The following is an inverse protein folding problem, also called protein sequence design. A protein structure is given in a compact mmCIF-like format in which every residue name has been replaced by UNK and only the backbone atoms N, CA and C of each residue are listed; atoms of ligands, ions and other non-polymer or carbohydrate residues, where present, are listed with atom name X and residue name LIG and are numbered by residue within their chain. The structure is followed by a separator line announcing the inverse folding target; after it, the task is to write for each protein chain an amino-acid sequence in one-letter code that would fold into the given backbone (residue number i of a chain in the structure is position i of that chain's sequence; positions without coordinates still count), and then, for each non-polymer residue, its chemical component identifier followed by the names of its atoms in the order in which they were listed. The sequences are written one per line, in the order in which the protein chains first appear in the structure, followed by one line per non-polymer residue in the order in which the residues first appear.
data_IF_588319241881
#
_entry.id   IF_588319241881
#
_cell.length_a   1.000
_cell.length_b   1.000
_cell.length_c   1.000
_cell.angle_alpha   90.00
_cell.angle_beta   90.00
_cell.angle_gamma   90.00
#
_symmetry.space_group_name_H-M   'P 1'
#
loop_
_entity.id
_entity.type
_entity.pdbx_description
1 polymer ?
#
# COMPACT_ATOMS: atom_id res chain seq x y z
N UNK A 1 -3.06 3.79 -12.85
CA UNK A 1 -2.89 2.66 -12.01
C UNK A 1 -3.78 2.95 -10.48
N UNK A 2 -4.59 1.84 -9.67
CA UNK A 2 -4.95 2.16 -8.78
C UNK A 2 -4.73 1.33 -7.89
N UNK A 3 -4.35 1.95 -6.91
CA UNK A 3 -3.66 1.03 -5.77
C UNK A 3 -4.29 1.29 -4.16
N UNK A 4 -4.25 0.12 -3.03
CA UNK A 4 -4.36 -0.05 -1.94
C UNK A 4 -3.47 -0.08 -1.63
N UNK A 5 -3.18 0.34 0.11
CA UNK A 5 -2.07 -0.41 0.91
C UNK A 5 -2.58 -0.59 2.00
N UNK A 6 -2.29 -1.66 2.19
CA UNK A 6 -3.47 -2.53 3.52
C UNK A 6 -2.80 -3.09 3.91
N UNK A 7 -3.06 -3.53 5.71
CA UNK A 7 -2.69 -4.46 6.45
C UNK A 7 -3.80 -4.12 7.81
N UNK A 8 -4.03 -4.83 8.19
CA UNK A 8 -4.98 -5.22 9.70
C UNK A 8 -4.36 -4.50 10.76
N UNK A 9 -2.42 -4.79 10.69
CA UNK A 9 -1.59 -4.26 11.77
C UNK A 9 -1.32 -2.95 11.71
N UNK A 10 -1.31 -2.43 12.72
CA UNK A 10 -0.81 -0.85 12.75
C UNK A 10 1.02 -0.94 12.77
N UNK A 11 1.34 0.57 12.36
CA UNK A 11 3.01 0.39 12.90
C UNK A 11 3.80 -0.88 11.37
N UNK A 12 2.94 -0.97 10.55
CA UNK A 12 3.83 -2.17 9.06
C UNK A 12 3.93 -1.08 8.05
N UNK A 13 4.08 0.39 8.17
CA UNK A 13 4.52 1.28 7.09
C UNK A 13 3.44 1.67 6.28
N UNK A 14 1.70 1.13 6.13
CA UNK A 14 0.71 1.47 5.23
C UNK A 14 1.02 3.19 4.73
N UNK A 15 0.92 4.15 5.70
CA UNK A 15 0.66 5.33 5.64
C UNK A 15 1.77 5.90 4.50
N UNK A 16 3.70 5.14 5.24
CA UNK A 16 4.69 5.67 4.19
C UNK A 16 4.94 5.04 2.89
N UNK A 17 3.95 3.65 3.09
CA UNK A 17 4.01 2.96 1.84
C UNK A 17 3.16 3.78 0.47
N UNK A 18 1.78 4.11 1.23
CA UNK A 18 1.11 5.24 0.35
C UNK A 18 1.48 6.34 -0.11
N UNK A 19 2.42 7.55 0.72
CA UNK A 19 2.83 8.30 0.25
C UNK A 19 3.84 8.45 -0.50
N UNK A 20 4.28 7.19 -0.72
CA UNK A 20 6.05 7.16 -1.49
C UNK A 20 5.33 6.46 -2.55
N UNK A 21 4.32 5.75 -2.95
CA UNK A 21 3.71 5.04 -3.72
C UNK A 21 3.23 6.63 -4.68
N UNK A 22 2.70 6.87 -4.03
CA UNK A 22 2.01 8.61 -4.47
C UNK A 22 3.17 9.34 -5.44
N UNK A 23 4.05 9.76 -4.78
CA UNK A 23 5.07 10.44 -5.17
C UNK A 23 5.45 9.72 -6.53
N UNK A 24 6.06 8.32 -6.04
CA UNK A 24 6.62 7.91 -7.22
C UNK A 24 5.64 7.93 -8.36
N UNK A 25 4.34 7.82 -8.38
CA UNK A 25 3.08 7.80 -9.12
C UNK A 25 3.88 9.04 -10.01
N UNK A 26 3.34 9.84 -8.96
CA UNK A 26 2.76 11.52 -9.54
C UNK A 26 4.63 11.63 -10.67
N UNK A 27 5.59 10.96 -11.15
CA UNK A 27 6.26 11.16 -11.82
C UNK A 27 5.82 10.77 -13.62
N UNK A 28 4.80 10.04 -13.35
CA UNK A 28 4.12 9.64 -14.52
C UNK A 28 2.53 10.45 -14.66
N UNK A 29 2.24 10.77 -13.82
CA UNK A 29 0.83 11.17 -14.24
C UNK A 29 0.11 11.93 -12.74
N UNK A 30 -0.91 12.32 -13.20
CA UNK A 30 -1.57 13.23 -12.03
C UNK A 30 -2.35 11.96 -10.75
N UNK A 31 -1.96 12.26 -10.15
CA UNK A 31 -1.99 11.60 -8.63
C UNK A 31 -2.74 11.78 -7.57
N UNK A 32 -4.12 11.03 -7.18
CA UNK A 32 -4.45 11.22 -5.88
C UNK A 32 -4.04 10.40 -4.71
N UNK A 33 -4.13 10.49 -3.22
CA UNK A 33 -3.78 9.97 -2.48
C UNK A 33 -5.56 9.55 -1.69
N UNK A 34 -6.21 8.53 -1.41
CA UNK A 34 -7.36 9.17 -0.36
C UNK A 34 -6.85 8.61 1.06
N UNK A 35 -6.81 9.39 1.76
CA UNK A 35 -7.16 8.82 3.30
C UNK A 35 -8.05 8.15 3.78
N UNK A 36 -8.02 7.03 3.96
CA UNK A 36 -9.36 6.22 4.69
C UNK A 36 -9.60 5.75 6.09
N UNK A 37 -7.92 6.03 6.77
CA UNK A 37 -8.17 6.36 8.06
C UNK A 37 -8.61 7.35 8.79
N UNK A 38 -9.57 6.86 9.81
CA UNK A 38 -10.67 8.01 10.50
C UNK A 38 -9.48 8.63 11.56
N UNK A 39 -8.05 8.30 11.78
CA UNK A 39 -6.42 9.36 12.33
C UNK A 39 -6.05 10.19 11.76
N UNK A 40 -6.24 9.91 9.97
CA UNK A 40 -6.28 10.84 9.20
C UNK A 40 -4.86 11.29 9.01
N UNK A 41 -3.54 10.26 9.23
CA UNK A 41 -2.10 9.99 9.27
C UNK A 41 -1.36 10.53 7.82
N UNK A 42 -2.20 10.09 6.71
CA UNK A 42 -2.13 10.64 5.58
C UNK A 42 -2.33 11.93 5.13
N UNK A 43 -3.68 12.94 5.62
CA UNK A 43 -4.27 13.60 5.43
C UNK A 43 -3.03 14.98 6.28
N UNK A 44 -2.83 14.55 7.50
CA UNK A 44 -1.94 15.30 8.31
C UNK A 44 -0.26 15.51 7.70
N UNK A 45 0.16 14.15 7.29
CA UNK A 45 1.16 14.45 6.49
C UNK A 45 1.39 15.22 5.08
N UNK A 46 0.02 14.81 4.74
CA UNK A 46 0.18 16.21 3.24
C UNK A 46 0.11 17.87 3.94
N UNK A 47 -0.81 17.81 5.11
CA UNK A 47 -0.94 19.02 5.59
C UNK A 47 0.32 20.08 6.20
N UNK A 48 1.43 19.18 6.07
CA UNK A 48 2.89 19.58 7.00
C UNK A 48 3.49 19.48 5.20
N UNK A 49 3.30 18.84 4.49
CA UNK A 49 4.42 19.06 3.17
C UNK A 49 3.61 19.47 2.08
N UNK A 50 3.26 20.74 2.03
CA UNK A 50 2.43 21.05 1.37
C UNK A 50 3.36 21.28 -0.79
N UNK A 51 4.52 20.83 -0.68
CA UNK A 51 5.16 20.55 -2.02
C UNK A 51 5.08 18.95 -2.10
N UNK A 52 4.15 18.21 -1.69
CA UNK A 52 3.95 16.77 -2.07
C UNK A 52 3.55 17.27 -3.65
N UNK A 53 3.71 16.08 -4.49
CA UNK A 53 3.62 16.32 -5.82
C UNK A 53 2.01 15.91 -6.66
N UNK A 54 1.33 15.48 -5.44
CA UNK A 54 -0.17 14.89 -5.51
C UNK A 54 -0.72 15.26 -4.98
N UNK A 55 -2.35 15.27 -5.27
CA UNK A 55 -3.65 15.58 -4.43
C UNK A 55 -4.32 14.87 -3.07
N UNK A 56 -4.47 15.03 -1.99
CA UNK A 56 -5.29 14.27 -0.93
C UNK A 56 -6.77 14.77 -0.63
N UNK A 57 -7.31 13.43 -0.29
CA UNK A 57 -8.52 13.93 0.14
C UNK A 57 -8.91 13.07 0.97
N UNK A 58 -9.88 13.08 1.72
CA UNK A 58 -9.99 12.13 3.61
C UNK A 58 -11.84 11.49 3.06
N UNK A 59 -11.49 10.46 3.01
CA UNK A 59 -13.24 9.74 3.16
C UNK A 59 -12.69 8.54 3.86
N UNK A 60 -13.29 8.65 5.30
CA UNK A 60 -12.62 7.61 5.96
C UNK A 60 -13.94 7.16 6.33
N UNK A 61 -14.39 6.00 5.35
CA UNK A 61 -15.67 5.44 4.97
C UNK A 61 -15.41 4.58 4.10
N UNK A 62 -16.53 3.77 4.14
CA UNK A 62 -17.32 2.41 2.92
C UNK A 62 -17.68 3.49 2.11
N UNK A 63 -18.03 4.68 2.04
CA UNK A 63 -18.28 5.53 0.24
C UNK A 63 -17.01 5.82 -0.34
N UNK A 64 -15.63 5.11 0.34
CA UNK A 64 -14.31 5.57 -0.79
C UNK A 64 -14.57 4.38 -1.87
N UNK A 65 -15.27 3.00 -1.76
CA UNK A 65 -15.76 2.69 -3.28
C UNK A 65 -16.03 3.46 -4.51
N UNK A 66 -17.20 3.89 -3.82
CA UNK A 66 -17.88 4.93 -5.41
C UNK A 66 -17.04 6.05 -5.41
N UNK A 67 -16.48 6.91 -4.44
CA UNK A 67 -15.76 8.49 -4.90
C UNK A 67 -14.54 7.73 -5.41
N UNK A 68 -13.28 6.45 -4.93
CA UNK A 68 -12.84 6.06 -5.80
C UNK A 68 -12.90 5.97 -7.05
N UNK A 69 -14.14 5.54 -7.94
CA UNK A 69 -14.29 5.18 -9.05
C UNK A 69 -14.75 6.56 -9.49
N UNK A 70 -15.39 7.76 -9.33
CA UNK A 70 -15.73 8.74 -9.75
C UNK A 70 -14.33 9.51 -9.98
N UNK A 71 -13.39 9.44 -8.77
CA UNK A 71 -12.28 10.37 -9.09
C UNK A 71 -11.25 9.62 -10.45
N UNK A 72 -10.95 8.35 -10.10
CA UNK A 72 -10.44 7.50 -11.13
C UNK A 72 -10.71 8.34 -12.53
N UNK A 73 -11.87 8.96 -12.50
CA UNK A 73 -12.08 9.76 -14.28
C UNK A 73 -10.97 10.79 -13.97
N UNK A 74 -10.51 11.16 -12.93
CA UNK A 74 -9.98 12.99 -12.79
C UNK A 74 -8.31 12.26 -12.51
N UNK A 75 -7.97 11.51 -12.19
CA UNK A 75 -6.47 10.84 -12.16
C UNK A 75 -6.12 10.22 -12.84
N UNK A 76 -4.87 10.00 -12.88
CA UNK A 76 -4.38 8.72 -13.66
C UNK A 76 -4.38 7.96 -12.96
N UNK A 77 -3.76 8.47 -12.02
CA UNK A 77 -3.50 7.46 -10.80
C UNK A 77 -4.29 7.78 -9.28
N UNK A 78 -4.35 6.72 -8.28
CA UNK A 78 -4.92 7.07 -7.16
C UNK A 78 -4.49 5.62 -6.38
N UNK A 79 -4.03 6.22 -5.30
CA UNK A 79 -3.34 5.50 -4.27
C UNK A 79 -4.07 5.84 -2.93
N UNK A 80 -4.59 4.47 -2.41
CA UNK A 80 -5.64 4.73 -0.96
C UNK A 80 -5.40 4.24 0.01
N UNK A 81 -4.83 4.91 1.45
CA UNK A 81 -4.24 4.48 2.52
C UNK A 81 -5.35 3.74 3.41
N UNK A 82 -5.20 2.79 3.94
CA UNK A 82 -6.52 1.80 4.53
C UNK A 82 -5.96 1.94 6.12
N UNK A 83 -7.22 2.10 7.19
CA UNK A 83 -7.12 2.61 8.45
C UNK A 83 -6.72 0.71 8.99
N UNK A 84 -5.79 0.90 10.32
CA UNK A 84 -5.64 -0.58 10.77
C UNK A 84 -7.06 -1.10 11.96
N UNK A 85 -7.76 -2.24 11.32
CA UNK A 85 -8.64 -2.71 11.88
C UNK A 85 -10.22 -1.98 11.77
N UNK A 86 -10.19 -1.66 10.55
CA UNK A 86 -11.42 -1.29 10.14
C UNK A 86 -11.61 -2.53 8.81
N UNK A 87 -12.30 -3.39 8.83
CA UNK A 87 -12.60 -4.26 7.68
C UNK A 87 -13.08 -3.56 6.85
N UNK A 88 -14.34 -3.20 7.53
CA UNK A 88 -15.45 -2.56 6.43
C UNK A 88 -14.65 -1.85 5.47
N UNK A 89 -13.93 -0.83 5.80
CA UNK A 89 -13.44 0.36 4.94
C UNK A 89 -12.45 -0.28 3.81
N UNK A 90 -11.62 -1.47 4.99
CA UNK A 90 -10.76 -1.62 3.62
C UNK A 90 -11.00 -2.40 2.45
N UNK A 91 -12.13 -3.49 3.19
CA UNK A 91 -13.31 -4.12 1.87
C UNK A 91 -13.62 -3.14 0.40
N UNK A 92 -14.45 -2.49 1.24
CA UNK A 92 -14.39 -1.24 -0.02
C UNK A 92 -13.99 -0.69 -0.84
N UNK A 93 -12.28 -0.20 -0.11
CA UNK A 93 -11.07 0.23 -0.80
C UNK A 93 -11.23 -0.51 -1.55
N UNK A 94 -10.78 -2.20 -1.50
CA UNK A 94 -10.07 -3.33 -2.30
C UNK A 94 -11.09 -3.83 -3.45
N UNK A 95 -12.25 -3.30 -3.42
CA UNK A 95 -13.60 -3.37 -4.85
C UNK A 95 -13.37 -2.35 -5.70
N UNK A 96 -12.96 -1.44 -5.72
CA UNK A 96 -12.15 0.07 -6.15
C UNK A 96 -11.01 0.00 -6.90
N UNK A 97 -10.22 -0.91 -6.61
CA UNK A 97 -8.78 -0.80 -6.83
C UNK A 97 -8.20 -1.92 -7.92
N UNK A 98 -7.25 -1.94 -8.67
CA UNK A 98 -6.82 -3.33 -9.75
C UNK A 98 -5.47 -3.84 -8.36
N UNK A 99 -4.90 -3.19 -8.08
CA UNK A 99 -4.00 -3.26 -7.10
C UNK A 99 -4.28 -3.14 -5.65
N UNK A 100 -3.69 -4.27 -4.99
CA UNK A 100 -3.30 -4.44 -3.35
C UNK A 100 -1.50 -4.41 -2.95
N UNK A 101 -1.39 -3.48 -2.15
CA UNK A 101 0.09 -3.64 -1.40
C UNK A 101 -0.19 -3.87 -0.21
N UNK A 102 0.19 -4.91 0.20
CA UNK A 102 0.28 -5.63 2.08
C UNK A 102 1.46 -5.19 2.59
N UNK A 103 1.74 -4.49 2.88
CA UNK A 103 3.31 -3.70 3.89
C UNK A 103 3.19 -4.62 4.93
N UNK A 104 4.02 -5.65 5.62
CA UNK A 104 4.93 -6.39 6.66
C UNK A 104 5.94 -6.31 6.90
N UNK A 105 6.37 -6.19 8.26
CA UNK A 105 7.44 -6.47 8.99
C UNK A 105 7.63 -7.88 9.15
N UNK A 106 9.33 -7.86 9.49
CA UNK A 106 9.85 -9.10 9.58
C UNK A 106 9.45 -10.15 10.87
N UNK A 107 8.58 -9.48 11.72
CA UNK A 107 8.54 -10.21 13.26
C UNK A 107 7.56 -11.25 12.68
N UNK A 108 7.58 -12.10 13.75
CA UNK A 108 6.66 -13.56 13.73
C UNK A 108 4.90 -13.08 14.21
N UNK A 109 4.83 -12.14 15.02
CA UNK A 109 3.31 -11.67 15.63
C UNK A 109 2.48 -11.28 13.53
N UNK A 110 3.45 -10.51 13.19
CA UNK A 110 2.99 -10.34 11.98
C UNK A 110 2.59 -11.35 11.02
N UNK A 111 3.03 -12.35 10.85
CA UNK A 111 2.29 -13.22 9.98
C UNK A 111 0.97 -13.84 10.20
N UNK A 112 0.52 -14.08 11.61
CA UNK A 112 -0.65 -14.49 12.00
C UNK A 112 -1.86 -13.39 11.57
N UNK A 113 -1.77 -11.70 11.59
CA UNK A 113 -2.23 -10.53 11.12
C UNK A 113 -2.80 -10.86 9.56
N UNK A 114 -1.18 -10.73 8.86
CA UNK A 114 -1.04 -11.31 7.37
C UNK A 114 -2.22 -11.83 6.91
N UNK A 115 -2.05 -13.14 7.36
CA UNK A 115 -3.12 -13.95 7.01
C UNK A 115 -4.63 -13.28 6.83
N UNK A 116 -4.98 -12.85 8.08
CA UNK A 116 -6.41 -12.61 8.03
C UNK A 116 -6.75 -10.94 7.31
N UNK A 117 -5.22 -10.38 6.74
CA UNK A 117 -5.32 -9.66 5.63
C UNK A 117 -5.43 -10.14 4.53
N UNK A 118 -5.03 -11.31 4.43
CA UNK A 118 -5.12 -12.01 2.69
C UNK A 118 -6.73 -12.42 2.53
N UNK A 119 -7.16 -13.12 3.99
CA UNK A 119 -8.34 -13.38 3.96
C UNK A 119 -9.14 -12.25 3.17
N UNK A 120 -9.20 -11.44 3.68
CA UNK A 120 -10.13 -9.87 3.02
C UNK A 120 -9.68 -9.62 1.46
N UNK A 121 -8.21 -9.43 1.43
CA UNK A 121 -7.89 -9.36 -0.06
C UNK A 121 -8.57 -10.74 -1.00
N UNK A 122 -8.88 -12.12 -0.49
CA UNK A 122 -9.19 -12.94 -1.66
C UNK A 122 -10.68 -12.52 -1.35
N UNK A 123 -11.55 -12.44 -0.34
CA UNK A 123 -13.05 -11.82 -0.10
C UNK A 123 -13.34 -10.98 -1.18
N UNK A 124 -12.43 -9.83 -1.29
CA UNK A 124 -12.38 -8.79 -2.31
C UNK A 124 -12.29 -9.36 -3.56
N UNK A 125 -11.61 -9.98 -4.08
CA UNK A 125 -11.06 -10.66 -5.32
C UNK A 125 -11.99 -11.47 -5.85
N UNK A 126 -13.45 -12.47 -4.97
CA UNK A 126 -14.37 -12.71 -5.14
C UNK A 126 -15.26 -11.79 -5.76
N UNK A 127 -15.30 -10.43 -5.59
CA UNK A 127 -16.14 -9.14 -5.90
C UNK A 127 -15.75 -8.54 -7.07
N UNK A 128 -14.25 -8.58 -7.20
CA UNK A 128 -13.56 -7.35 -8.03
C UNK A 128 -12.31 -8.25 -8.53
N UNK A 129 -12.54 -9.39 -9.39
CA UNK A 129 -11.61 -9.89 -9.92
C UNK A 129 -10.35 -9.63 -10.61
N UNK A 130 -10.27 -8.06 -10.99
CA UNK A 130 -9.51 -7.47 -11.62
C UNK A 130 -8.32 -7.21 -10.30
N UNK A 131 -8.52 -7.45 -8.89
CA UNK A 131 -7.71 -7.11 -7.95
C UNK A 131 -6.65 -8.09 -8.03
N UNK A 132 -5.23 -7.43 -8.20
CA UNK A 132 -4.29 -8.42 -7.74
C UNK A 132 -3.69 -7.88 -7.02
N UNK A 133 -3.13 -8.96 -5.47
CA UNK A 133 -3.03 -8.78 -3.95
C UNK A 133 -1.32 -9.11 -4.60
N UNK A 134 -0.72 -8.04 -3.44
CA UNK A 134 1.12 -8.35 -3.36
C UNK A 134 1.28 -8.25 -1.97
N UNK A 135 2.45 -8.65 -1.41
CA UNK A 135 3.15 -8.87 0.03
C UNK A 135 4.37 -7.92 -0.32
N UNK A 136 4.25 -6.59 0.60
CA UNK A 136 5.82 -5.73 0.58
C UNK A 136 6.48 -5.87 2.01
N UNK A 137 8.03 -6.63 1.90
CA UNK A 137 8.34 -6.39 2.95
C UNK A 137 8.99 -4.94 3.56
N UNK A 138 8.58 -4.71 4.71
CA UNK A 138 8.93 -3.52 4.97
C UNK A 138 9.76 -3.14 6.29
N UNK A 139 10.81 -2.40 6.63
CA UNK A 139 11.39 -2.38 7.71
C UNK A 139 12.74 -3.16 7.62
N UNK A 140 13.16 -3.70 6.83
CA UNK A 140 13.52 -5.12 6.66
C UNK A 140 15.25 -4.66 7.36
N UNK A 141 16.46 -5.63 7.40
CA UNK A 141 17.72 -5.35 8.47
C UNK A 141 18.19 -6.45 7.20
N UNK A 142 19.30 -6.07 6.42
CA UNK A 142 20.28 -6.99 5.71
C UNK A 142 20.47 -8.28 6.12
N UNK A 143 20.73 -9.76 5.64
CA UNK A 143 21.34 -10.35 6.81
C UNK A 143 20.67 -11.10 7.89
N UNK A 144 19.74 -10.28 7.86
CA UNK A 144 18.92 -11.54 9.44
C UNK A 144 18.20 -12.89 8.68
N UNK A 145 18.41 -13.54 9.88
CA UNK A 145 17.24 -14.40 10.03
C UNK A 145 16.10 -14.75 9.82
N UNK A 146 15.05 -13.06 10.77
CA UNK A 146 13.95 -13.04 10.74
C UNK A 146 13.19 -12.70 9.30
N UNK A 147 14.44 -11.82 8.29
CA UNK A 147 13.83 -11.66 6.91
C UNK A 147 13.80 -13.12 6.11
N UNK A 148 15.09 -13.50 6.09
CA UNK A 148 15.05 -15.05 5.78
C UNK A 148 13.89 -15.99 5.88
N UNK A 149 13.50 -16.04 7.15
CA UNK A 149 12.21 -16.84 8.49
C UNK A 149 10.82 -16.66 7.38
N UNK A 150 10.56 -15.26 7.25
CA UNK A 150 9.57 -14.26 6.85
C UNK A 150 9.23 -14.43 5.28
N UNK A 151 10.06 -14.54 4.61
CA UNK A 151 10.35 -15.03 2.90
C UNK A 151 9.77 -15.95 2.98
N UNK A 152 10.42 -17.00 3.48
CA UNK A 152 9.87 -18.89 3.73
C UNK A 152 8.49 -18.94 3.73
N UNK A 153 8.25 -18.13 4.94
CA UNK A 153 6.74 -18.76 5.46
C UNK A 153 5.67 -18.17 4.46
N UNK A 154 6.01 -16.64 3.85
CA UNK A 154 4.99 -16.66 3.17
C UNK A 154 4.93 -16.90 1.67
N UNK A 155 6.32 -17.62 1.20
CA UNK A 155 6.57 -18.35 0.31
C UNK A 155 5.38 -19.77 0.43
N UNK A 156 5.57 -20.18 1.39
CA UNK A 156 5.54 -21.56 2.25
C UNK A 156 3.61 -21.54 2.15
N UNK A 157 3.13 -20.30 2.66
CA UNK A 157 1.57 -20.35 2.95
C UNK A 157 0.81 -19.71 1.70
N UNK A 158 1.45 -19.52 0.20
CA UNK A 158 0.58 -19.30 -0.73
C UNK A 158 -0.45 -18.55 -0.76
N UNK A 159 -0.42 -17.62 -0.22
CA UNK A 159 -1.30 -16.49 0.33
C UNK A 159 -1.16 -15.39 -0.65
N UNK A 160 -0.41 -14.65 -0.34
CA UNK A 160 -0.13 -13.23 -1.93
C UNK A 160 1.36 -13.40 -2.27
N UNK A 161 1.82 -13.69 -3.74
CA UNK A 161 2.93 -13.28 -4.36
C UNK A 161 3.75 -12.12 -3.54
N UNK A 162 4.56 -12.48 -2.81
CA UNK A 162 5.69 -11.35 -2.24
C UNK A 162 6.87 -10.82 -3.65
N UNK A 163 6.64 -9.73 -3.17
CA UNK A 163 7.17 -8.62 -3.81
C UNK A 163 9.23 -9.04 -3.59
N UNK A 164 10.15 -9.13 -4.77
CA UNK A 164 11.47 -9.14 -4.53
C UNK A 164 12.06 -7.48 -3.43
N UNK A 165 11.56 -6.47 -4.29
CA UNK A 165 11.54 -5.47 -3.97
C UNK A 165 11.47 -5.47 -2.44
N UNK A 166 12.09 -4.71 -1.43
CA UNK A 166 12.02 -4.33 0.00
C UNK A 166 12.46 -3.14 0.47
N UNK A 167 11.57 -2.57 1.60
CA UNK A 167 11.58 -1.38 2.31
C UNK A 167 12.88 -1.40 3.29
N UNK A 168 13.75 -0.90 3.22
CA UNK A 168 15.05 -1.19 4.27
C UNK A 168 14.35 -0.22 5.13
N UNK A 169 14.80 -0.68 6.70
CA UNK A 169 14.86 0.22 7.86
C UNK A 169 15.88 1.05 7.75
N UNK A 170 15.80 2.24 7.28
CA UNK A 170 16.32 3.81 7.14
C UNK A 170 15.66 4.58 7.37
N UNK A 171 16.65 5.11 8.56
CA UNK A 171 16.32 6.89 8.94
C UNK A 171 15.67 7.98 8.18
N UNK A 172 16.09 7.59 6.89
CA UNK A 172 15.68 8.72 6.19
C UNK A 172 13.91 8.52 5.57
N UNK A 173 13.74 6.61 5.71
CA UNK A 173 12.05 6.62 5.66
C UNK A 173 11.51 7.30 6.86
N UNK A 174 11.96 6.74 7.90
CA UNK A 174 11.32 6.57 8.89
C UNK A 174 11.33 8.13 9.95
N UNK A 175 12.10 8.93 9.49
CA UNK A 175 11.85 10.69 9.95
C UNK A 175 11.29 11.31 8.85
N UNK A 176 10.74 10.85 7.48
CA UNK A 176 10.16 11.25 6.66
C UNK A 176 8.82 12.26 6.79
N UNK A 177 8.02 11.73 7.73
CA UNK A 177 6.91 11.52 8.56
C UNK A 177 6.33 13.31 8.55
N UNK A 178 5.40 14.11 7.86
CA UNK A 178 5.11 15.06 7.28
C UNK A 178 6.67 16.14 6.12
N UNK A 179 6.97 15.44 5.44
CA UNK A 179 7.78 15.77 4.84
C UNK A 179 8.15 15.48 3.16
N UNK A 180 8.19 16.05 2.64
CA UNK A 180 8.73 15.48 0.87
C UNK A 180 9.65 14.36 0.97
N UNK A 181 9.27 12.69 1.14
CA UNK A 181 10.18 12.13 0.86
C UNK A 181 12.00 12.37 0.08
N UNK A 182 12.75 12.49 -0.01
CA UNK A 182 14.13 13.19 -0.36
C UNK A 182 14.72 11.81 -1.53
N UNK A 183 14.05 10.91 -1.10
CA UNK A 183 14.57 9.85 -1.93
C UNK A 183 13.75 8.58 -2.04
N UNK A 184 13.29 8.26 -3.09
CA UNK A 184 12.25 7.25 -3.76
C UNK A 184 12.46 5.82 -4.02
N UNK A 185 13.90 5.49 -4.30
CA UNK A 185 14.69 4.68 -4.64
C UNK A 185 14.16 2.83 -4.17
N UNK A 186 13.97 2.96 -2.80
CA UNK A 186 13.19 1.90 -2.66
C UNK A 186 11.66 1.62 -3.37
N UNK A 187 11.17 2.85 -3.02
CA UNK A 187 9.96 2.48 -3.76
C UNK A 187 9.56 2.32 -4.81
N UNK A 188 10.57 2.74 -6.07
CA UNK A 188 10.44 2.84 -7.26
C UNK A 188 10.56 2.13 -7.57
N UNK A 189 12.00 0.71 -7.20
CA UNK A 189 11.90 -0.76 -6.99
C UNK A 189 10.68 -1.72 -6.97
N UNK A 190 9.69 -0.83 -6.26
CA UNK A 190 8.59 -1.72 -5.80
C UNK A 190 7.30 -1.28 -7.14
N UNK A 191 7.67 0.12 -7.52
CA UNK A 191 6.38 0.36 -8.58
C UNK A 191 6.97 -0.47 -9.68
N UNK A 192 8.59 -0.35 -10.06
CA UNK A 192 8.44 -0.85 -11.42
C UNK A 192 8.50 -2.69 -11.65
N UNK A 193 8.25 -3.51 -9.94
CA UNK A 193 8.00 -4.52 -9.94
C UNK A 193 6.41 -4.99 -10.10
N UNK A 194 5.93 -3.64 -9.40
CA UNK A 194 4.13 -4.02 -9.77
C UNK A 194 3.91 -4.05 -11.11
N UNK A 195 4.20 -3.00 -11.71
CA UNK A 195 4.18 -2.74 -13.15
C UNK A 195 4.77 -3.67 -14.32
N UNK A 196 5.89 -4.36 -14.07
CA UNK A 196 5.94 -5.58 -14.27
C UNK A 196 5.66 -6.97 -14.54
N UNK A 197 4.73 -7.05 -13.18
CA UNK A 197 4.03 -8.28 -12.58
C UNK A 197 2.61 -8.17 -12.94
N UNK A 198 2.35 -7.01 -13.78
CA UNK A 198 0.95 -6.48 -13.88
C UNK A 198 0.98 -6.03 -15.72
N UNK A 199 1.88 -6.23 -16.23
CA UNK A 199 1.89 -6.13 -17.51
C UNK A 199 1.47 -7.40 -18.12
N UNK A 200 0.22 -7.39 -19.51
CA UNK A 200 -0.39 -8.31 -19.64
C UNK A 200 -1.57 -8.90 -18.53
N UNK A 201 -1.44 -8.61 -17.41
CA UNK A 201 -3.01 -8.44 -16.81
C UNK A 201 -4.19 -7.62 -16.59
N UNK A 202 -4.24 -6.94 -17.56
CA UNK A 202 -5.18 -6.15 -18.41
C UNK A 202 -6.20 -6.76 -18.84
N UNK A 203 -7.45 -6.60 -19.09
CA UNK A 203 -8.47 -7.45 -19.67
C UNK A 203 -7.89 -6.74 -21.04
#
# INVERSE_FOLDING_TARGET
MQIAVTNLKGGTGKTTTAIYLACALSETGSTLLIDTDPQGSASLWAENAPELPFSTVAVPSPAVARQARDLAERYEHLVIDTPPGHPGITSAALTSVDLVVVPLTTGSVDLVRFGTTCELVEAAQAINPTLHGFALLTKTRANTASRRDVRAAIADAGMLPLLDAEIPLREAIAGAEGTLPTSLDAYSQVLDELNARTKGLTP
#
